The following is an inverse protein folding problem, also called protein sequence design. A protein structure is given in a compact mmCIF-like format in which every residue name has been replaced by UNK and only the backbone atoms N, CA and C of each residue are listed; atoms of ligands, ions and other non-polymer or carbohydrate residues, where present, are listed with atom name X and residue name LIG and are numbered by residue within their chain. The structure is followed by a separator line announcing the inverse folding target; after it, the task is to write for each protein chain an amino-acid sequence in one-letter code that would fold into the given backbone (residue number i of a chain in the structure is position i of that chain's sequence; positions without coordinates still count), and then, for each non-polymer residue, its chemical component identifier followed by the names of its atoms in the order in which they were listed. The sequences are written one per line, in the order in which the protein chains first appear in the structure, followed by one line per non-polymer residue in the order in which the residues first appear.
data_IF_157831899319
#
_entry.id   IF_157831899319
#
_cell.length_a   1.000
_cell.length_b   1.000
_cell.length_c   1.000
_cell.angle_alpha   90.00
_cell.angle_beta   90.00
_cell.angle_gamma   90.00
#
_symmetry.space_group_name_H-M   'P 1'
#
loop_
_entity.id
_entity.type
_entity.pdbx_description
1 polymer ?
#
# COMPACT_ATOMS: atom_id res chain seq x y z
N UNK A 1 4.22 7.87 -13.93
CA UNK A 1 4.29 6.65 -13.94
C UNK A 1 2.83 6.38 -12.62
N UNK A 2 1.71 6.05 -12.62
CA UNK A 2 0.64 5.77 -11.63
C UNK A 2 1.60 3.93 -11.60
N UNK A 3 1.85 4.32 -10.29
CA UNK A 3 2.25 2.92 -9.98
C UNK A 3 0.59 2.37 -9.61
N UNK A 4 0.34 1.13 -10.25
CA UNK A 4 -0.58 0.08 -10.18
C UNK A 4 -0.46 -0.64 -9.17
N UNK A 5 -0.68 -0.56 -7.94
CA UNK A 5 -0.07 -1.66 -7.27
C UNK A 5 -0.87 -2.69 -6.76
N UNK A 6 -0.29 -3.95 -7.21
CA UNK A 6 -0.85 -4.91 -7.52
C UNK A 6 -0.10 -6.10 -6.43
N UNK A 7 -0.47 -6.48 -5.74
CA UNK A 7 -0.46 -8.02 -4.89
C UNK A 7 -1.14 -8.19 -4.05
N UNK A 8 -1.87 -9.35 -4.30
CA UNK A 8 -2.40 -10.09 -3.04
C UNK A 8 -2.18 -11.47 -2.93
N UNK A 9 -2.13 -11.55 -1.46
CA UNK A 9 -2.49 -12.81 -1.03
C UNK A 9 -3.55 -12.57 0.76
N UNK A 10 -4.87 -13.36 0.88
CA UNK A 10 -5.25 -13.31 2.16
C UNK A 10 -5.51 -14.50 2.60
N UNK A 11 -4.37 -14.93 3.48
CA UNK A 11 -4.34 -16.11 4.02
C UNK A 11 -5.07 -15.56 6.00
N UNK A 12 -6.13 -15.88 6.62
CA UNK A 12 -6.23 -15.91 7.94
C UNK A 12 -5.59 -15.43 8.89
N UNK A 13 -4.41 -14.61 9.01
CA UNK A 13 -3.83 -13.92 10.05
C UNK A 13 -2.75 -12.85 9.51
N UNK A 14 -2.70 -12.92 7.59
CA UNK A 14 -2.22 -12.02 7.39
C UNK A 14 -2.99 -11.21 6.13
N UNK A 15 -3.26 -9.63 6.36
CA UNK A 15 -3.97 -8.85 5.36
C UNK A 15 -2.95 -8.09 4.71
N UNK A 16 -2.43 -8.72 3.35
CA UNK A 16 -2.37 -8.00 2.27
C UNK A 16 -3.43 -7.24 1.52
N UNK A 17 -3.33 -5.83 1.91
CA UNK A 17 -4.10 -4.75 1.04
C UNK A 17 -3.90 -4.25 0.24
N UNK A 18 -4.49 -4.79 -0.67
CA UNK A 18 -4.67 -3.56 -2.08
C UNK A 18 -5.43 -2.17 -1.87
N UNK A 19 -4.53 -1.33 -1.54
CA UNK A 19 -5.52 -0.19 -1.89
C UNK A 19 -5.47 0.39 -3.10
N UNK A 20 -6.05 0.47 -3.75
CA UNK A 20 -6.19 1.08 -5.38
C UNK A 20 -6.63 2.23 -5.37
N UNK A 21 -5.83 3.40 -5.41
CA UNK A 21 -6.69 5.04 -5.53
C UNK A 21 -6.79 5.28 -6.53
N UNK A 22 -8.06 4.98 -6.88
CA UNK A 22 -8.77 6.24 -8.11
C UNK A 22 -10.53 6.55 -7.78
N UNK A 23 -11.12 7.23 -7.03
CA UNK A 23 -12.26 7.30 -7.47
C UNK A 23 -12.32 8.56 -7.81
N UNK A 24 -12.50 8.33 -9.30
CA UNK A 24 -13.15 9.38 -10.36
C UNK A 24 -12.38 10.65 -10.90
N UNK A 25 -11.18 10.51 -11.37
CA UNK A 25 -9.95 11.71 -11.79
C UNK A 25 -9.48 11.02 -12.47
N UNK A 26 -8.95 9.74 -12.95
CA UNK A 26 -8.00 9.59 -14.16
C UNK A 26 -8.54 10.35 -15.27
N UNK A 27 -7.64 10.96 -15.97
CA UNK A 27 -8.15 11.67 -17.88
C UNK A 27 -8.44 11.12 -18.37
N UNK A 28 -8.67 9.26 -18.19
CA UNK A 28 -8.99 9.02 -19.56
C UNK A 28 -10.15 8.28 -18.66
N UNK A 29 -11.45 8.25 -19.33
CA UNK A 29 -12.69 8.02 -18.83
C UNK A 29 -12.64 6.39 -18.75
N UNK A 30 -11.51 5.67 -19.74
CA UNK A 30 -12.01 3.89 -20.07
C UNK A 30 -11.50 3.30 -18.66
N UNK A 31 -10.01 3.65 -18.39
CA UNK A 31 -9.53 3.60 -17.59
C UNK A 31 -10.11 3.58 -15.98
N UNK A 32 -11.02 4.73 -15.96
CA UNK A 32 -11.91 4.45 -14.68
C UNK A 32 -13.19 3.65 -14.66
N UNK A 33 -13.32 3.21 -15.97
CA UNK A 33 -14.61 2.36 -15.98
C UNK A 33 -14.10 0.78 -16.09
N UNK A 34 -12.88 0.33 -16.46
CA UNK A 34 -11.83 -0.76 -16.38
C UNK A 34 -11.85 -0.84 -14.69
N UNK A 35 -11.30 -0.07 -13.87
CA UNK A 35 -11.08 -0.24 -12.74
C UNK A 35 -12.51 -0.37 -12.16
N UNK A 36 -12.90 0.40 -12.20
CA UNK A 36 -15.08 -0.62 -11.43
C UNK A 36 -15.25 -1.94 -11.78
N UNK A 37 -14.97 -2.07 -13.07
CA UNK A 37 -15.03 -3.39 -13.69
C UNK A 37 -14.25 -4.67 -12.99
N UNK A 38 -13.08 -4.09 -12.72
CA UNK A 38 -11.93 -4.87 -12.14
C UNK A 38 -12.43 -4.87 -10.50
N UNK A 39 -12.74 -4.01 -9.97
CA UNK A 39 -13.14 -3.82 -8.85
C UNK A 39 -14.96 -4.49 -8.48
N UNK A 40 -15.91 -4.40 -9.20
CA UNK A 40 -16.55 -5.82 -9.19
C UNK A 40 -15.98 -7.29 -9.29
N UNK A 41 -14.98 -7.65 -10.13
CA UNK A 41 -15.05 -8.78 -10.38
C UNK A 41 -13.98 -9.37 -9.50
N UNK A 42 -12.93 -8.92 -8.85
CA UNK A 42 -11.87 -9.25 -8.16
C UNK A 42 -12.54 -9.09 -6.67
N UNK A 43 -13.15 -7.88 -6.20
CA UNK A 43 -13.67 -7.64 -5.22
C UNK A 43 -12.36 -7.63 -3.81
N UNK A 44 -11.61 -7.34 -4.47
CA UNK A 44 -10.07 -7.18 -3.78
C UNK A 44 -9.50 -5.91 -3.23
N UNK A 45 -10.19 -4.43 -4.65
CA UNK A 45 -9.86 -3.25 -4.72
C UNK A 45 -10.73 -2.19 -3.23
N UNK A 46 -9.52 -1.77 -2.62
CA UNK A 46 -10.40 -0.81 -1.80
C UNK A 46 -10.23 0.72 -2.52
N UNK A 47 -11.68 1.09 -3.21
CA UNK A 47 -11.55 2.92 -3.86
C UNK A 47 -11.33 3.92 -2.51
N UNK A 48 -10.47 4.63 -2.82
CA UNK A 48 -10.40 5.99 -2.03
C UNK A 48 -11.13 7.43 -2.83
N UNK A 49 -11.59 8.59 -1.79
CA UNK A 49 -12.45 9.55 -2.26
C UNK A 49 -11.22 10.72 -2.88
N UNK A 50 -10.04 10.36 -3.78
CA UNK A 50 -9.10 11.38 -3.83
C UNK A 50 -8.34 10.95 -5.10
N UNK A 51 -7.84 11.71 -5.72
CA UNK A 51 -6.81 11.86 -6.90
C UNK A 51 -5.22 11.05 -6.28
N UNK A 52 -4.74 10.14 -6.93
CA UNK A 52 -3.89 9.65 -6.66
C UNK A 52 -2.39 10.53 -7.11
N UNK A 53 -2.26 10.70 -5.65
CA UNK A 53 -0.71 11.46 -6.30
C UNK A 53 0.54 11.09 -5.61
N UNK A 54 1.98 10.63 -5.66
CA UNK A 54 2.87 10.51 -5.43
C UNK A 54 3.37 11.13 -3.57
N UNK A 55 2.75 12.65 -3.94
CA UNK A 55 2.77 13.10 -2.58
C UNK A 55 2.17 12.66 -1.40
N UNK A 56 1.32 11.82 -2.06
CA UNK A 56 -0.15 10.78 -0.72
C UNK A 56 0.19 10.18 -0.31
N UNK A 57 1.55 9.24 -0.62
CA UNK A 57 1.84 7.57 -0.06
C UNK A 57 1.56 7.99 1.71
N UNK A 58 1.97 8.74 1.75
CA UNK A 58 1.60 9.03 3.36
C UNK A 58 0.35 8.63 3.87
N UNK A 59 -0.52 9.19 3.23
CA UNK A 59 -1.90 9.37 3.24
C UNK A 59 -2.35 7.79 3.11
N UNK A 60 -1.70 7.50 2.26
CA UNK A 60 -2.20 6.08 1.81
C UNK A 60 -1.98 5.15 3.14
N UNK A 61 -0.61 5.08 3.56
CA UNK A 61 -0.29 4.48 4.61
C UNK A 61 -0.98 4.46 5.85
N UNK A 62 -1.59 5.46 6.00
CA UNK A 62 -2.52 5.58 7.27
C UNK A 62 -3.75 4.88 6.89
N UNK A 63 -4.24 4.91 5.69
CA UNK A 63 -5.14 4.17 5.26
C UNK A 63 -5.21 2.72 5.62
N UNK A 64 -4.22 2.33 4.89
CA UNK A 64 -3.89 0.78 5.28
C UNK A 64 -3.75 0.17 6.38
N UNK A 65 -3.42 0.88 7.33
CA UNK A 65 -3.24 0.79 9.06
C UNK A 65 -4.61 0.79 9.93
N UNK A 66 -5.51 1.76 9.36
CA UNK A 66 -7.15 1.85 9.86
C UNK A 66 -7.73 0.65 9.13
N UNK A 67 -7.62 0.75 8.14
CA UNK A 67 -8.52 -0.69 7.29
C UNK A 67 -8.29 -1.75 7.87
N UNK A 68 -7.24 -2.17 7.96
CA UNK A 68 -6.05 -3.54 8.41
C UNK A 68 -6.65 -3.41 10.09
N UNK A 69 -6.34 -2.83 10.81
CA UNK A 69 -6.76 -2.76 12.07
C UNK A 69 -7.99 -2.25 13.14
N UNK A 70 -9.20 -1.95 11.84
CA UNK A 70 -10.00 -1.32 12.37
C UNK A 70 -11.61 -1.98 11.67
N UNK A 71 -10.48 -2.39 10.31
CA UNK A 71 -11.77 -2.93 9.53
C UNK A 71 -12.37 -4.28 9.66
N UNK A 72 -10.42 -5.25 9.43
CA UNK A 72 -10.28 -6.41 8.73
C UNK A 72 -9.78 -6.85 10.26
N UNK A 73 -9.85 -6.48 11.37
CA UNK A 73 -9.18 -6.84 12.55
C UNK A 73 -7.43 -7.70 12.69
N UNK A 74 -6.56 -7.27 11.46
CA UNK A 74 -5.78 -7.73 10.90
C UNK A 74 -4.88 -8.04 12.11
N UNK A 75 -3.65 -9.30 12.12
CA UNK A 75 -2.62 -9.54 13.20
C UNK A 75 -1.66 -8.77 12.68
N UNK A 76 -1.55 -8.65 11.28
CA UNK A 76 -0.17 -8.30 10.67
C UNK A 76 -0.70 -7.37 9.14
N UNK A 77 -0.10 -6.66 9.32
CA UNK A 77 -0.40 -5.80 7.68
C UNK A 77 1.36 -5.64 6.98
N UNK A 78 1.15 -5.71 6.08
CA UNK A 78 2.14 -5.77 4.71
C UNK A 78 1.61 -5.06 3.85
N UNK A 79 2.50 -3.34 3.45
CA UNK A 79 2.47 -2.60 2.62
C UNK A 79 4.16 -3.26 1.79
N UNK A 80 3.58 -3.40 -0.07
CA UNK A 80 4.36 -3.67 -0.68
C UNK A 80 4.68 -2.95 -2.17
N UNK A 81 5.54 -2.45 -3.20
CA UNK A 81 5.17 -1.56 -4.14
C UNK A 81 4.74 -2.62 -4.95
N UNK A 82 3.49 -2.11 -6.44
CA UNK A 82 3.59 -3.09 -7.57
C UNK A 82 4.97 -3.92 -8.24
N UNK A 83 5.70 -3.11 -8.06
CA UNK A 83 7.05 -3.14 -9.31
C UNK A 83 8.02 -3.68 -8.22
N UNK A 84 7.55 -4.70 -6.61
CA UNK A 84 8.51 -5.55 -6.03
C UNK A 84 7.83 -7.10 -6.05
N UNK A 85 8.29 -7.58 -5.80
CA UNK A 85 8.05 -9.37 -6.26
C UNK A 85 8.33 -9.50 -4.31
N UNK A 86 7.34 -10.79 -3.76
CA UNK A 86 7.06 -11.00 -2.41
C UNK A 86 7.67 -12.26 -2.20
N UNK A 87 8.25 -13.07 -1.48
CA UNK A 87 7.69 -14.37 -1.04
C UNK A 87 7.18 -14.17 0.27
N UNK A 88 5.58 -14.37 -0.04
CA UNK A 88 4.24 -14.88 0.84
C UNK A 88 5.23 -15.63 1.81
N UNK A 89 5.35 -17.00 1.50
CA UNK A 89 5.46 -18.15 2.43
C UNK A 89 6.83 -17.79 3.15
N UNK A 90 7.93 -16.82 2.74
CA UNK A 90 8.82 -16.60 3.86
C UNK A 90 8.01 -15.64 4.72
N UNK A 91 7.85 -14.69 4.46
CA UNK A 91 7.06 -13.38 5.35
C UNK A 91 6.13 -14.08 6.26
N UNK A 92 5.35 -14.97 6.12
CA UNK A 92 4.59 -15.92 6.67
C UNK A 92 5.70 -16.64 7.95
N UNK A 93 6.64 -17.30 7.71
CA UNK A 93 7.61 -17.80 8.55
C UNK A 93 8.28 -16.91 9.69
N UNK A 94 8.25 -16.13 9.34
CA UNK A 94 8.97 -14.27 9.65
C UNK A 94 7.92 -14.27 11.27
N UNK A 95 6.42 -13.92 10.81
CA UNK A 95 5.47 -13.56 11.49
C UNK A 95 4.91 -14.31 12.50
N UNK A 96 5.20 -15.26 11.51
CA UNK A 96 4.55 -16.69 12.41
C UNK A 96 5.24 -17.27 13.69
N UNK A 97 6.11 -16.44 14.06
CA UNK A 97 7.27 -16.51 15.10
C UNK A 97 6.04 -15.70 16.30
N UNK A 98 6.24 -16.37 17.73
CA UNK A 98 5.62 -15.60 19.01
C UNK A 98 5.66 -14.64 19.07
N UNK A 99 5.58 -13.65 18.43
CA UNK A 99 6.04 -11.85 18.51
C UNK A 99 4.86 -11.60 19.85
N UNK A 100 5.33 -11.13 21.11
CA UNK A 100 4.82 -10.50 22.22
C UNK A 100 4.75 -9.10 22.38
N UNK A 101 5.07 -8.46 20.77
CA UNK A 101 5.11 -6.90 21.58
C UNK A 101 4.87 -5.85 19.67
N UNK A 102 4.93 -4.78 19.48
CA UNK A 102 4.95 -4.50 18.53
C UNK A 102 6.14 -4.44 17.60
N UNK A 103 5.77 -5.44 15.79
CA UNK A 103 6.96 -5.81 15.15
C UNK A 103 6.52 -4.31 13.98
N UNK A 104 7.89 -3.86 13.60
CA UNK A 104 8.08 -3.24 12.80
C UNK A 104 9.23 -4.35 11.76
N UNK A 105 8.96 -4.51 10.17
CA UNK A 105 10.14 -4.99 9.75
C UNK A 105 10.57 -4.48 8.42
N UNK A 106 11.11 -4.97 8.30
CA UNK A 106 11.71 -4.18 6.30
C UNK A 106 13.21 -3.61 6.57
N UNK A 107 13.58 -2.72 5.49
CA UNK A 107 14.76 -2.06 5.03
C UNK A 107 14.58 -0.83 6.14
N UNK A 108 14.94 -0.62 7.38
CA UNK A 108 15.03 0.69 8.34
C UNK A 108 15.79 1.37 8.40
N UNK A 109 15.98 2.41 7.53
CA UNK A 109 16.97 4.02 7.28
C UNK A 109 16.67 4.58 8.29
N UNK A 110 17.49 4.76 9.13
CA UNK A 110 17.81 5.71 10.46
C UNK A 110 18.75 6.98 9.74
N UNK A 111 19.19 6.71 8.95
CA UNK A 111 20.16 7.91 8.91
C UNK A 111 19.74 9.17 7.75
N UNK A 112 18.59 9.30 7.22
CA UNK A 112 18.03 9.78 5.74
C UNK A 112 17.54 11.15 6.12
N UNK A 113 17.88 12.09 5.80
CA UNK A 113 17.78 13.53 5.93
C UNK A 113 16.75 13.93 4.97
N UNK A 114 15.79 15.31 4.89
CA UNK A 114 15.38 16.23 3.78
C UNK A 114 16.31 16.22 2.97
N UNK A 115 15.83 15.78 1.54
CA UNK A 115 16.56 16.02 0.59
C UNK A 115 16.33 17.35 0.02
N UNK A 116 17.41 18.44 0.04
CA UNK A 116 17.53 19.70 -0.76
C UNK A 116 18.16 20.07 -1.58
N UNK A 117 18.42 18.99 -2.80
CA UNK A 117 18.78 18.96 -4.37
C UNK A 117 17.39 19.16 -4.62
N UNK A 118 17.10 20.10 -5.61
CA UNK A 118 16.01 20.14 -6.74
C UNK A 118 16.20 19.42 -8.03
N UNK A 119 17.21 18.82 -8.10
CA UNK A 119 17.04 17.44 -8.84
C UNK A 119 17.03 16.29 -8.59
N UNK A 120 16.65 16.41 -7.15
CA UNK A 120 16.50 15.13 -6.27
C UNK A 120 14.90 14.95 -6.38
N UNK A 121 14.62 13.73 -7.15
CA UNK A 121 13.30 12.89 -6.50
C UNK A 121 12.55 13.13 -5.43
N UNK A 122 13.27 13.21 -4.78
CA UNK A 122 13.14 13.33 -3.29
C UNK A 122 12.92 14.59 -2.31
N UNK A 123 12.99 15.91 -3.60
CA UNK A 123 13.32 16.81 -2.96
C UNK A 123 12.13 17.41 -2.31
N UNK A 124 12.23 18.49 -1.38
CA UNK A 124 11.42 19.18 -0.59
C UNK A 124 11.99 20.28 0.22
N UNK A 125 10.84 21.62 0.06
CA UNK A 125 11.22 22.44 0.00
C UNK A 125 11.74 23.09 1.92
N UNK A 126 11.93 23.64 2.03
CA UNK A 126 11.86 24.57 3.46
C UNK A 126 10.56 24.78 3.63
#
# INVERSE_FOLDING_TARGET
MLGLQLMIGVQRSVVLLQILMAVRKHKNLMVNEELWDEAGTCGDIQLMPFVDYYSLITLKTIAICIYGTNIESAKYIMKTDDDAFVRVDEVFFIVGTNITSGLLYGRIDSSTQPHRNVESKWYISI
#
